data_IF_791996317821
#
_entry.id   IF_791996317821
#
_cell.length_a   1.000
_cell.length_b   1.000
_cell.length_c   1.000
_cell.angle_alpha   90.00
_cell.angle_beta   90.00
_cell.angle_gamma   90.00
#
_symmetry.space_group_name_H-M   'P 1'
#
loop_
_entity.id
_entity.type
_entity.pdbx_description
1 polymer ?
#
# COMPACT_ATOMS: atom_id res chain seq x y z
N UNK A 1 6.39 -6.93 -30.90
CA UNK A 1 5.33 -6.41 -30.57
C UNK A 1 5.08 -6.45 -29.33
N UNK A 2 4.73 -7.98 -28.22
CA UNK A 2 4.38 -7.76 -27.37
C UNK A 2 4.92 -7.31 -26.33
N UNK A 3 6.26 -7.73 -26.40
CA UNK A 3 6.97 -6.96 -25.50
C UNK A 3 7.24 -5.57 -25.40
N UNK A 4 6.88 -4.75 -26.53
CA UNK A 4 6.84 -3.15 -26.84
C UNK A 4 5.32 -3.00 -26.07
N UNK A 5 3.64 -3.95 -26.34
CA UNK A 5 2.68 -3.39 -25.84
C UNK A 5 2.64 -3.77 -24.12
N UNK A 6 4.16 -5.04 -23.86
CA UNK A 6 3.70 -4.83 -22.20
C UNK A 6 4.45 -4.24 -21.48
N UNK A 7 5.31 -3.61 -22.44
CA UNK A 7 6.22 -2.20 -21.56
C UNK A 7 5.50 -1.08 -21.64
N UNK A 8 4.68 -0.74 -22.35
CA UNK A 8 3.80 0.85 -22.39
C UNK A 8 2.40 0.29 -21.68
N UNK A 9 2.17 -0.94 -21.66
CA UNK A 9 1.00 -0.88 -20.62
C UNK A 9 1.63 -0.42 -18.87
N UNK A 10 2.48 -1.39 -18.88
CA UNK A 10 3.12 -1.00 -17.03
C UNK A 10 3.93 0.60 -17.22
N UNK A 11 4.20 1.10 -17.95
CA UNK A 11 4.37 2.67 -18.22
C UNK A 11 3.04 3.70 -17.29
N UNK A 12 2.21 2.78 -18.55
CA UNK A 12 0.71 3.70 -18.04
C UNK A 12 -0.03 2.76 -16.93
N UNK A 13 0.35 2.12 -16.28
CA UNK A 13 -0.16 1.74 -15.34
C UNK A 13 0.24 2.25 -13.66
N UNK A 14 1.72 2.25 -14.17
CA UNK A 14 2.78 3.23 -13.48
C UNK A 14 2.35 4.69 -13.29
N UNK A 15 2.34 5.45 -14.25
CA UNK A 15 1.51 6.50 -14.72
C UNK A 15 0.24 6.67 -13.83
N UNK A 16 -0.49 5.88 -13.79
CA UNK A 16 -2.02 5.83 -13.27
C UNK A 16 -2.01 5.87 -11.82
N UNK A 17 -1.19 5.12 -11.63
CA UNK A 17 -0.60 4.69 -10.19
C UNK A 17 0.02 5.88 -9.30
N UNK A 18 0.90 6.49 -10.22
CA UNK A 18 1.32 7.56 -9.58
C UNK A 18 0.53 9.03 -9.13
N UNK A 19 -0.48 9.06 -10.34
CA UNK A 19 -1.14 10.56 -10.67
C UNK A 19 -2.63 9.68 -9.58
N UNK A 20 -2.96 8.63 -9.32
CA UNK A 20 -4.00 8.21 -8.56
C UNK A 20 -3.42 7.96 -7.27
N UNK A 21 -2.33 8.05 -6.45
CA UNK A 21 -1.79 8.20 -5.00
C UNK A 21 -2.43 8.84 -4.44
N UNK A 22 -2.48 10.68 -4.88
CA UNK A 22 -2.58 11.35 -3.55
C UNK A 22 -4.10 11.40 -3.70
N UNK A 23 -4.25 10.98 -4.75
CA UNK A 23 -6.46 11.26 -4.53
C UNK A 23 -6.84 10.19 -3.93
N UNK A 24 -6.29 8.86 -3.62
CA UNK A 24 -6.95 7.77 -3.02
C UNK A 24 -6.69 8.24 -1.53
N UNK A 25 -5.57 8.80 -1.23
CA UNK A 25 -5.20 9.37 0.16
C UNK A 25 -6.50 10.02 0.47
N UNK A 26 -6.30 11.34 -0.18
CA UNK A 26 -7.92 12.25 0.14
C UNK A 26 -9.14 11.81 0.94
N UNK A 27 -9.49 10.45 0.00
CA UNK A 27 -10.17 9.63 -0.23
C UNK A 27 -10.36 8.89 1.23
N UNK A 28 -9.05 8.45 1.54
CA UNK A 28 -9.30 7.58 2.97
C UNK A 28 -9.19 8.97 3.82
N UNK A 29 -9.13 10.02 4.05
CA UNK A 29 -8.96 11.18 4.77
C UNK A 29 -10.22 11.31 4.57
N UNK A 30 -11.02 11.68 4.06
CA UNK A 30 -12.36 12.14 3.52
C UNK A 30 -12.86 10.66 4.13
N UNK A 31 -13.36 9.54 4.40
CA UNK A 31 -13.83 8.21 4.48
C UNK A 31 -13.68 8.76 6.11
N UNK A 32 -12.57 8.32 6.71
CA UNK A 32 -12.52 9.00 8.41
C UNK A 32 -12.97 10.01 8.51
N UNK A 33 -13.32 11.07 8.17
CA UNK A 33 -13.30 12.44 8.68
C UNK A 33 -14.99 12.45 8.78
N UNK A 34 -16.03 11.76 7.89
CA UNK A 34 -17.22 11.70 7.38
C UNK A 34 -17.59 10.88 8.77
N UNK A 35 -17.19 10.10 8.98
CA UNK A 35 -17.15 9.46 10.41
C UNK A 35 -17.09 9.59 11.41
N UNK A 36 -15.99 10.51 11.89
CA UNK A 36 -15.52 11.20 13.13
C UNK A 36 -16.09 12.55 13.16
N UNK A 37 -16.52 12.72 12.01
CA UNK A 37 -17.35 14.21 12.27
C UNK A 37 -16.47 15.36 11.99
N UNK A 38 -15.20 15.29 11.59
CA UNK A 38 -14.06 15.88 11.48
C UNK A 38 -14.04 16.44 10.02
N UNK A 39 -13.73 17.70 10.06
CA UNK A 39 -13.61 18.74 8.79
C UNK A 39 -13.22 17.50 7.35
N UNK A 40 -13.58 17.73 6.53
CA UNK A 40 -13.48 16.62 5.38
C UNK A 40 -12.37 17.57 4.94
N UNK A 41 -11.22 16.85 4.55
CA UNK A 41 -10.32 17.38 3.24
C UNK A 41 -10.95 17.57 2.16
N UNK A 42 -10.63 18.40 1.12
CA UNK A 42 -10.89 19.15 0.30
C UNK A 42 -10.23 17.87 -1.29
N UNK A 43 -11.01 17.37 -1.89
CA UNK A 43 -10.09 16.59 -2.71
C UNK A 43 -9.24 17.10 -3.64
N UNK A 44 -8.43 16.06 -4.18
CA UNK A 44 -7.54 17.25 -4.84
C UNK A 44 -6.31 17.85 -3.86
N UNK A 45 -6.66 18.21 -2.67
CA UNK A 45 -5.98 18.93 -1.97
C UNK A 45 -4.33 18.70 -2.06
N UNK A 46 -4.40 17.48 -1.80
CA UNK A 46 -3.01 16.64 -1.73
C UNK A 46 -2.26 16.93 -3.12
N UNK A 47 -2.39 17.16 -4.50
CA UNK A 47 -1.99 17.78 -5.47
C UNK A 47 -1.99 18.80 -5.30
N UNK A 48 -2.85 19.87 -4.70
CA UNK A 48 -2.38 21.39 -4.68
C UNK A 48 -0.77 21.61 -4.19
N UNK A 49 -1.11 20.81 -2.92
CA UNK A 49 0.23 20.87 -1.95
C UNK A 49 1.63 20.36 -2.29
N UNK A 50 1.70 18.86 -3.34
CA UNK A 50 2.71 18.69 -4.30
C UNK A 50 3.08 19.81 -4.93
N UNK A 51 1.78 20.20 -5.71
CA UNK A 51 2.63 21.24 -6.97
C UNK A 51 2.95 22.52 -6.50
N UNK A 52 2.42 22.85 -5.57
CA UNK A 52 2.99 24.20 -4.91
C UNK A 52 4.44 23.88 -4.29
N UNK A 53 4.36 23.00 -3.80
CA UNK A 53 5.73 22.22 -3.23
C UNK A 53 7.00 22.46 -3.98
N UNK A 54 6.55 21.73 -5.07
CA UNK A 54 7.72 21.86 -6.20
C UNK A 54 8.18 22.53 -6.90
N UNK A 55 7.12 23.53 -7.17
CA UNK A 55 7.50 25.19 -7.28
C UNK A 55 8.55 25.47 -6.38
N UNK A 56 8.59 25.41 -5.25
CA UNK A 56 9.24 25.90 -4.51
C UNK A 56 10.84 25.73 -4.41
N UNK A 57 12.13 26.06 -3.72
CA UNK A 57 13.63 25.69 -3.91
C UNK A 57 13.44 24.52 -3.29
N UNK A 58 14.55 24.13 -3.85
CA UNK A 58 15.01 22.47 -3.72
C UNK A 58 16.12 22.75 -2.62
N UNK A 59 16.34 22.48 -1.10
CA UNK A 59 17.53 21.78 -0.43
C UNK A 59 18.78 20.98 -0.95
N UNK A 60 19.53 21.07 -1.01
CA UNK A 60 20.48 20.37 -1.43
C UNK A 60 20.38 18.89 -0.43
N UNK A 61 20.51 19.70 0.96
CA UNK A 61 20.46 18.86 2.25
C UNK A 61 19.35 17.69 2.04
N UNK A 62 19.00 16.39 1.82
CA UNK A 62 18.41 15.65 1.89
C UNK A 62 17.34 15.30 0.63
N UNK A 63 18.24 15.75 -0.53
CA UNK A 63 16.79 15.51 -1.55
C UNK A 63 17.53 13.71 -1.99
N UNK A 64 18.83 13.56 -1.82
CA UNK A 64 18.80 12.07 -1.96
C UNK A 64 17.93 10.99 -1.36
N UNK A 65 18.05 10.97 0.01
CA UNK A 65 16.70 10.13 0.92
C UNK A 65 15.63 10.34 0.28
N UNK A 66 15.09 11.67 0.23
CA UNK A 66 13.78 12.04 -1.09
C UNK A 66 13.07 11.13 -1.92
N UNK A 67 14.64 11.02 -2.85
CA UNK A 67 14.28 10.41 -4.19
C UNK A 67 14.53 8.77 -3.65
N UNK A 68 15.29 8.17 -2.52
CA UNK A 68 14.94 6.99 -2.23
C UNK A 68 13.91 6.00 -1.41
N UNK A 69 13.36 7.26 -1.28
CA UNK A 69 11.41 7.27 -0.57
C UNK A 69 10.88 6.81 -1.91
N UNK A 70 10.86 7.70 -2.76
CA UNK A 70 10.18 7.62 -3.59
C UNK A 70 10.25 5.99 -4.88
N UNK A 71 11.86 5.95 -4.86
CA UNK A 71 12.39 4.63 -5.48
C UNK A 71 12.12 3.51 -4.80
N UNK A 72 11.98 3.68 -3.78
CA UNK A 72 11.72 2.16 -3.01
C UNK A 72 9.86 2.32 -2.80
N UNK A 73 9.12 2.98 -2.94
CA UNK A 73 7.89 3.44 -3.16
C UNK A 73 6.98 2.83 -4.57
N UNK A 74 8.09 3.51 -5.46
CA UNK A 74 7.52 3.45 -6.93
C UNK A 74 8.27 2.11 -7.53
N UNK A 75 9.20 1.19 -7.06
CA UNK A 75 9.69 0.20 -6.94
C UNK A 75 8.52 -1.35 -6.50
N UNK A 76 7.95 -0.96 -5.36
CA UNK A 76 7.00 -1.64 -4.81
C UNK A 76 6.10 -1.73 -5.79
N UNK A 77 5.45 -0.17 -6.83
CA UNK A 77 4.50 -0.49 -7.35
C UNK A 77 4.49 -0.72 -8.90
N UNK A 78 5.87 -0.77 -9.17
CA UNK A 78 6.21 -1.34 -10.63
C UNK A 78 6.22 -2.99 -10.03
N UNK A 79 6.65 -3.45 -8.97
CA UNK A 79 5.92 -5.20 -9.43
C UNK A 79 4.41 -5.28 -9.37
N UNK A 80 4.05 -4.95 -8.52
CA UNK A 80 2.46 -4.90 -8.37
C UNK A 80 2.18 -4.91 -9.06
N UNK A 81 1.01 -6.13 -9.74
CA UNK A 81 0.31 -6.27 -10.95
C UNK A 81 -1.08 -5.58 -10.67
N UNK A 82 -1.33 -4.35 -11.35
CA UNK A 82 -2.85 -4.18 -11.19
C UNK A 82 -3.80 -4.59 -12.53
N UNK A 83 -3.53 -4.53 -13.43
CA UNK A 83 -3.98 -4.50 -14.74
C UNK A 83 -3.79 -5.72 -15.72
N UNK A 84 -2.20 -5.98 -16.10
CA UNK A 84 -1.45 -7.11 -16.04
C UNK A 84 -0.74 -7.68 -15.24
N UNK A 85 -0.73 -9.08 -15.43
CA UNK A 85 0.20 -10.23 -15.20
C UNK A 85 1.90 -10.35 -15.70
N UNK A 86 1.25 -9.94 -16.77
CA UNK A 86 2.68 -9.92 -17.95
C UNK A 86 3.72 -9.41 -17.66
N UNK A 87 3.64 -8.71 -16.90
CA UNK A 87 5.04 -7.71 -16.07
C UNK A 87 6.54 -8.49 -15.91
N UNK A 88 7.28 -7.47 -16.47
CA UNK A 88 9.32 -7.58 -16.07
C UNK A 88 9.06 -8.19 -15.00
N UNK A 89 8.62 -7.30 -13.88
CA UNK A 89 8.76 -7.94 -12.68
C UNK A 89 7.69 -8.53 -11.48
N UNK A 90 6.62 -9.65 -12.39
CA UNK A 90 5.83 -10.53 -12.09
C UNK A 90 6.78 -11.22 -11.26
N UNK A 91 7.83 -11.84 -11.31
CA UNK A 91 8.51 -12.57 -10.40
C UNK A 91 9.04 -12.18 -9.01
N UNK A 92 8.82 -10.71 -9.13
CA UNK A 92 9.31 -10.06 -8.03
C UNK A 92 7.89 -9.64 -6.91
N UNK A 93 6.83 -10.18 -7.51
CA UNK A 93 5.19 -9.60 -6.70
C UNK A 93 5.10 -10.84 -5.95
N UNK A 94 6.02 -10.92 -4.70
CA UNK A 94 5.85 -11.16 -3.71
C UNK A 94 5.61 -10.46 -2.57
N UNK A 95 4.33 -10.77 -1.70
CA UNK A 95 3.71 -10.19 -0.99
C UNK A 95 4.71 -9.43 -0.07
N UNK A 96 5.77 -10.21 0.81
CA UNK A 96 6.83 -9.79 1.68
C UNK A 96 7.58 -8.97 0.73
N UNK A 97 8.28 -9.05 -0.34
CA UNK A 97 9.06 -8.10 -0.94
C UNK A 97 8.69 -6.90 -0.75
N UNK A 98 7.24 -6.96 -1.91
CA UNK A 98 6.34 -5.65 -1.62
C UNK A 98 6.44 -4.67 -0.57
N UNK A 99 6.13 -5.64 0.36
CA UNK A 99 5.92 -4.72 2.10
C UNK A 99 7.07 -4.44 2.39
N UNK A 100 8.35 -4.52 2.40
CA UNK A 100 9.50 -5.05 2.88
C UNK A 100 10.06 -3.62 1.81
N UNK A 101 9.68 -3.56 0.54
CA UNK A 101 10.47 -2.02 0.04
C UNK A 101 9.51 -0.75 0.56
N UNK A 102 7.77 -1.10 0.48
CA UNK A 102 7.09 -0.17 1.43
C UNK A 102 7.52 0.29 2.82
N UNK A 103 7.88 -0.35 3.53
CA UNK A 103 8.70 -0.41 4.60
C UNK A 103 10.11 0.40 4.82
N UNK A 104 10.79 -0.48 3.86
CA UNK A 104 11.76 0.87 3.37
C UNK A 104 11.63 2.36 3.50
N UNK A 105 10.97 2.53 2.35
CA UNK A 105 10.45 3.66 2.46
C UNK A 105 10.62 4.71 3.39
N UNK A 106 9.25 3.96 4.01
CA UNK A 106 9.01 4.71 5.40
C UNK A 106 10.53 4.39 6.12
N UNK A 107 11.16 3.71 6.04
CA UNK A 107 12.43 3.80 7.39
C UNK A 107 13.00 4.46 6.84
N UNK A 108 13.65 5.65 5.55
CA UNK A 108 13.78 6.81 4.74
C UNK A 108 13.49 8.35 5.52
N UNK A 109 11.87 7.75 6.58
CA UNK A 109 11.44 9.50 6.90
C UNK A 109 11.72 8.99 8.22
N UNK A 110 11.69 7.57 9.12
CA UNK A 110 12.01 7.57 10.51
C UNK A 110 13.63 8.32 10.58
N UNK A 111 14.48 7.42 9.63
CA UNK A 111 15.50 8.28 9.95
C UNK A 111 16.20 9.94 9.81
N UNK A 112 15.29 10.56 9.06
CA UNK A 112 14.81 11.70 9.54
C UNK A 112 14.43 12.76 10.71
N UNK A 113 13.23 12.04 10.88
CA UNK A 113 12.62 12.23 12.38
C UNK A 113 13.75 11.75 13.71
N UNK A 114 14.65 11.33 13.58
CA UNK A 114 16.01 11.17 14.62
C UNK A 114 17.67 12.42 14.14
N UNK A 115 17.17 13.01 13.08
CA UNK A 115 18.36 13.85 12.86
C UNK A 115 17.94 15.22 13.24
N UNK A 116 18.98 16.22 13.74
CA UNK A 116 18.94 17.09 14.93
C UNK A 116 17.72 18.01 14.34
N UNK A 117 17.04 18.84 14.92
CA UNK A 117 17.20 18.88 16.54
C UNK A 117 16.70 20.72 17.25
N UNK A 118 15.18 20.42 17.30
CA UNK A 118 15.35 22.17 17.20
C UNK A 118 14.24 22.60 18.28
N UNK A 119 13.31 21.59 19.00
CA UNK A 119 12.03 21.34 19.63
C UNK A 119 12.10 20.24 20.30
N UNK A 120 12.41 20.09 21.76
CA UNK A 120 12.54 18.86 22.89
C UNK A 120 10.70 18.18 22.65
N UNK A 121 9.87 19.15 21.99
CA UNK A 121 8.60 17.89 22.82
C UNK A 121 8.24 17.84 21.22
N UNK A 122 8.57 18.38 19.98
CA UNK A 122 7.80 17.95 19.05
C UNK A 122 9.12 16.55 18.36
N UNK A 123 10.31 16.68 19.18
CA UNK A 123 11.10 15.29 19.00
C UNK A 123 10.78 14.26 19.58
N UNK A 124 10.20 14.68 20.89
CA UNK A 124 9.83 13.54 21.96
C UNK A 124 8.75 12.87 20.90
N UNK A 125 7.36 13.71 20.56
CA UNK A 125 6.32 13.14 19.37
C UNK A 125 6.63 12.91 18.17
N UNK A 126 7.74 12.79 17.92
CA UNK A 126 8.13 12.68 16.38
C UNK A 126 8.99 10.57 16.65
N UNK A 127 9.91 10.89 17.79
CA UNK A 127 10.09 10.31 18.39
C UNK A 127 9.23 8.70 18.78
N UNK A 128 8.42 8.97 19.08
CA UNK A 128 6.79 8.37 19.33
C UNK A 128 6.65 7.29 18.75
N UNK A 129 5.78 8.53 17.64
CA UNK A 129 5.31 8.16 16.79
C UNK A 129 6.22 6.76 15.82
N UNK A 130 7.52 7.35 15.29
CA UNK A 130 8.22 6.32 15.15
C UNK A 130 8.13 5.17 15.51
N UNK A 131 8.55 5.29 17.16
CA UNK A 131 8.85 3.73 17.70
C UNK A 131 7.32 3.18 17.36
N UNK A 132 6.01 3.72 17.65
CA UNK A 132 4.78 2.90 17.56
C UNK A 132 5.21 2.26 16.02
N UNK A 133 5.13 3.10 14.71
CA UNK A 133 5.26 2.55 13.66
C UNK A 133 6.58 1.41 13.45
N UNK A 134 7.48 1.59 14.17
CA UNK A 134 8.92 0.42 14.27
C UNK A 134 8.06 -0.61 14.98
N UNK A 135 7.41 -0.77 15.85
CA UNK A 135 6.73 -1.59 16.59
C UNK A 135 5.97 -2.46 15.84
N UNK A 136 5.01 -1.63 14.99
CA UNK A 136 3.69 -2.26 13.84
C UNK A 136 4.78 -3.06 13.01
N UNK A 137 6.13 -3.09 12.72
CA UNK A 137 6.60 -3.15 11.88
C UNK A 137 7.02 -4.75 11.81
N UNK A 138 7.43 -4.81 13.12
CA UNK A 138 7.49 -6.53 13.96
C UNK A 138 6.11 -7.28 13.75
N UNK A 139 5.15 -6.65 13.70
CA UNK A 139 3.83 -7.68 13.30
C UNK A 139 3.49 -7.60 11.87
N UNK A 140 3.53 -6.57 11.24
CA UNK A 140 3.27 -6.37 9.85
C UNK A 140 3.97 -7.31 8.81
N UNK A 141 5.58 -7.71 8.90
CA UNK A 141 6.51 -8.60 8.37
C UNK A 141 6.05 -10.10 8.73
N UNK A 142 6.21 -10.66 9.94
CA UNK A 142 5.59 -11.83 9.86
C UNK A 142 4.10 -12.02 9.62
N UNK A 143 2.97 -10.82 9.36
CA UNK A 143 1.58 -11.01 8.79
C UNK A 143 2.13 -11.61 7.23
N UNK A 144 3.03 -10.91 6.37
CA UNK A 144 3.17 -10.90 5.09
C UNK A 144 3.76 -11.73 5.16
N UNK A 145 4.81 -12.81 5.85
CA UNK A 145 5.40 -13.76 5.57
C UNK A 145 4.40 -14.93 5.54
N UNK A 146 3.25 -14.78 6.92
CA UNK A 146 2.11 -15.70 6.65
C UNK A 146 1.55 -15.62 4.72
N UNK A 147 1.26 -14.64 4.82
CA UNK A 147 0.41 -14.58 3.09
C UNK A 147 1.20 -15.07 2.21
N UNK A 148 2.19 -14.88 2.32
CA UNK A 148 3.55 -15.22 1.13
C UNK A 148 3.58 -17.34 1.29
N UNK A 149 3.31 -17.37 2.51
CA UNK A 149 3.12 -19.36 3.31
C UNK A 149 1.96 -19.45 2.98
N UNK A 150 0.69 -18.82 2.66
CA UNK A 150 -0.27 -19.45 2.54
C UNK A 150 -1.04 -19.34 1.18
N UNK A 151 -0.35 -18.35 0.30
CA UNK A 151 -0.27 -18.90 -0.89
C UNK A 151 0.51 -19.70 -1.40
N UNK A 152 1.55 -20.14 -1.01
CA UNK A 152 2.52 -21.07 -1.10
C UNK A 152 1.93 -22.82 -0.96
N UNK A 153 1.07 -22.51 0.41
CA UNK A 153 0.33 -24.10 0.65
C UNK A 153 -0.98 -23.91 -0.25
N UNK A 154 -1.60 -23.08 -0.23
CA UNK A 154 -2.71 -23.16 -0.70
C UNK A 154 -2.64 -23.16 -2.24
N UNK A 155 -1.66 -22.79 -3.35
CA UNK A 155 -1.87 -22.86 -4.71
C UNK A 155 -0.36 -23.39 -4.99
N UNK A 156 0.06 -24.53 -4.94
CA UNK A 156 1.70 -24.69 -4.89
C UNK A 156 2.06 -24.32 -6.61
N UNK A 157 3.22 -23.75 -6.61
CA UNK A 157 3.21 -23.22 -8.16
C UNK A 157 2.87 -21.62 -8.85
N UNK A 158 2.18 -21.10 -7.54
CA UNK A 158 1.82 -20.25 -7.86
C UNK A 158 3.11 -19.17 -7.24
N UNK A 159 3.71 -18.71 -8.13
CA UNK A 159 5.04 -17.81 -7.85
C UNK A 159 4.22 -16.14 -7.53
N UNK A 160 3.97 -15.85 -6.20
CA UNK A 160 3.37 -14.53 -5.73
C UNK A 160 2.26 -14.14 -6.08
N UNK A 161 1.41 -12.96 -6.65
CA UNK A 161 0.76 -12.31 -6.75
C UNK A 161 0.07 -12.52 -7.70
N UNK A 162 1.21 -12.52 -8.33
CA UNK A 162 1.30 -12.16 -10.43
C UNK A 162 0.61 -14.21 -10.62
N UNK A 163 1.29 -15.02 -10.05
CA UNK A 163 0.87 -16.13 -10.01
C UNK A 163 -0.58 -16.87 -9.70
N UNK A 164 -1.01 -16.36 -8.41
CA UNK A 164 -1.86 -16.34 -7.51
C UNK A 164 -3.52 -15.58 -8.76
N UNK A 165 -3.40 -14.33 -8.83
CA UNK A 165 -4.14 -14.16 -10.13
C UNK A 165 -4.60 -14.74 -11.30
N UNK A 166 -3.20 -15.30 -11.87
CA UNK A 166 -3.36 -16.20 -13.03
C UNK A 166 -4.08 -17.44 -13.02
N UNK A 167 -3.66 -18.12 -11.86
CA UNK A 167 -4.11 -19.31 -11.38
C UNK A 167 -5.24 -19.77 -10.77
N UNK A 168 -5.92 -18.90 -10.31
CA UNK A 168 -7.16 -18.98 -9.55
C UNK A 168 -8.37 -18.79 -10.36
N UNK A 169 -8.12 -18.32 -11.72
CA UNK A 169 -9.14 -18.06 -12.65
C UNK A 169 -9.26 -20.23 -13.08
N UNK A 170 -8.05 -20.65 -12.96
CA UNK A 170 -8.16 -22.19 -12.94
C UNK A 170 -8.48 -23.32 -12.03
N UNK A 171 -8.09 -22.87 -11.36
CA UNK A 171 -8.14 -23.54 -10.15
C UNK A 171 -8.47 -23.31 -9.12
N UNK A 172 -9.99 -23.18 -8.79
CA UNK A 172 -10.50 -22.50 -7.64
C UNK A 172 -10.31 -22.81 -6.48
N UNK A 173 -9.81 -22.39 -5.17
CA UNK A 173 -9.35 -22.29 -3.49
C UNK A 173 -10.00 -21.59 -3.09
N UNK A 174 -10.98 -21.70 -2.73
CA UNK A 174 -12.47 -21.08 -1.79
C UNK A 174 -11.62 -20.29 0.02
N UNK A 175 -11.00 -21.73 0.08
CA UNK A 175 -10.42 -21.60 1.36
C UNK A 175 -9.22 -20.45 1.17
N UNK A 176 -8.24 -20.66 -0.02
CA UNK A 176 -7.13 -19.81 0.11
C UNK A 176 -8.28 -18.26 -0.17
N UNK A 177 -8.77 -17.75 -0.86
CA UNK A 177 -9.69 -16.96 -1.10
C UNK A 177 -9.69 -16.43 0.20
N UNK A 178 -10.54 -16.77 1.19
CA UNK A 178 -11.31 -16.56 2.48
C UNK A 178 -10.27 -16.08 3.21
N UNK A 179 -9.17 -17.04 2.99
CA UNK A 179 -8.06 -16.76 4.12
C UNK A 179 -6.72 -15.43 3.56
N UNK A 180 -6.51 -15.41 2.57
CA UNK A 180 -5.96 -13.60 2.10
C UNK A 180 -6.99 -12.62 2.66
N UNK A 181 -8.55 -12.71 2.75
CA UNK A 181 -9.78 -11.32 2.85
C UNK A 181 -8.95 -11.29 4.60
N UNK A 182 -8.98 -12.26 5.35
CA UNK A 182 -8.76 -12.48 6.66
C UNK A 182 -7.60 -11.72 6.79
N UNK A 183 -6.27 -12.22 6.19
CA UNK A 183 -4.72 -11.30 6.32
C UNK A 183 -4.83 -10.45 5.61
N UNK A 184 -5.78 -9.78 4.68
CA UNK A 184 -5.79 -8.58 4.34
C UNK A 184 -5.90 -7.79 5.38
N UNK A 185 -7.16 -7.65 5.71
CA UNK A 185 -7.65 -7.35 7.11
C UNK A 185 -6.80 -7.28 8.67
N UNK A 186 -6.25 -8.02 8.57
CA UNK A 186 -4.79 -8.32 9.50
C UNK A 186 -4.07 -6.98 9.19
N UNK A 187 -3.83 -6.98 8.29
CA UNK A 187 -2.59 -6.12 7.76
C UNK A 187 -3.11 -4.71 7.79
N UNK A 188 -4.45 -4.33 7.06
CA UNK A 188 -5.12 -3.24 7.24
C UNK A 188 -5.23 -2.36 8.92
N UNK A 189 -5.32 -3.41 9.55
CA UNK A 189 -5.57 -2.79 10.80
C UNK A 189 -4.13 -2.79 11.87
N UNK A 190 -2.85 -3.70 11.32
CA UNK A 190 -1.85 -3.08 11.71
C UNK A 190 -1.30 -1.57 10.95
N UNK A 191 -1.64 -1.59 9.82
CA UNK A 191 -1.08 -0.56 8.92
C UNK A 191 -1.84 0.75 9.38
N UNK A 192 -2.55 0.82 9.93
CA UNK A 192 -3.23 2.57 10.14
C UNK A 192 -2.14 3.04 10.78
N UNK A 193 -0.96 3.39 12.06
CA UNK A 193 -0.27 3.91 12.45
C UNK A 193 0.62 4.50 10.85
N UNK A 194 1.69 3.29 9.97
CA UNK A 194 1.80 3.41 8.44
C UNK A 194 0.86 4.65 7.77
N UNK A 195 -0.61 5.14 7.61
CA UNK A 195 -0.97 5.82 7.08
C UNK A 195 -1.02 7.03 7.72
N UNK A 196 0.12 7.72 7.27
CA UNK A 196 0.14 9.17 7.77
C UNK A 196 -0.76 10.36 7.35
N UNK A 197 -1.87 11.14 8.16
CA UNK A 197 -2.29 12.28 8.18
C UNK A 197 -1.12 13.48 7.94
N UNK A 198 -1.95 14.52 7.55
CA UNK A 198 -1.35 15.70 7.48
C UNK A 198 -0.54 15.99 8.68
N UNK A 199 -1.16 16.25 9.79
CA UNK A 199 -0.47 16.19 11.30
C UNK A 199 0.54 15.18 11.80
N UNK A 200 0.24 14.16 11.48
CA UNK A 200 1.49 12.79 11.54
C UNK A 200 2.71 13.31 10.54
N UNK A 201 2.38 13.44 9.25
CA UNK A 201 3.62 14.10 8.31
C UNK A 201 4.25 15.13 8.84
N UNK A 202 3.62 16.29 9.48
CA UNK A 202 4.26 17.75 9.73
C UNK A 202 5.07 17.37 11.30
N UNK A 203 4.79 16.54 12.13
CA UNK A 203 5.52 16.19 13.05
C UNK A 203 6.83 15.71 12.86
N UNK A 204 6.62 14.30 12.03
CA UNK A 204 7.93 13.49 11.01
C UNK A 204 8.91 14.57 10.49
N UNK A 205 8.42 15.45 9.84
CA UNK A 205 9.21 15.84 8.59
C UNK A 205 9.27 17.52 8.99
N UNK A 206 9.66 18.10 10.07
CA UNK A 206 9.35 19.46 10.31
C UNK A 206 10.05 20.39 9.51
N UNK A 207 11.21 20.18 9.49
CA UNK A 207 12.13 20.70 8.77
C UNK A 207 12.08 20.98 7.38
N UNK A 208 11.90 19.84 6.50
CA UNK A 208 11.29 19.80 5.07
C UNK A 208 10.58 21.27 4.47
N UNK A 209 11.30 21.42 3.38
CA UNK A 209 10.06 22.89 2.74
C UNK A 209 10.55 22.54 1.35
N UNK A 210 9.56 23.62 0.82
CA UNK A 210 9.74 23.72 -0.60
C UNK A 210 9.32 22.17 -1.79
N UNK A 211 10.24 22.06 -1.95
CA UNK A 211 9.92 20.69 -2.82
C UNK A 211 10.70 19.55 -1.95
N UNK A 212 11.41 19.53 -1.02
CA UNK A 212 11.49 18.23 -0.40
C UNK A 212 10.35 18.20 0.20
N UNK A 213 9.30 19.11 1.21
CA UNK A 213 8.27 18.21 1.45
C UNK A 213 7.58 17.68 0.60
N UNK A 214 7.88 18.09 -0.88
CA UNK A 214 6.19 17.79 -1.74
C UNK A 214 7.15 16.62 -1.73
N UNK A 215 8.32 16.16 -2.17
CA UNK A 215 8.88 14.86 -2.41
C UNK A 215 8.58 13.73 -1.44
N UNK A 216 8.68 14.09 -0.06
CA UNK A 216 8.57 13.51 0.84
C UNK A 216 6.73 12.64 0.96
N UNK A 217 6.15 13.79 0.66
CA UNK A 217 4.76 13.49 1.36
C UNK A 217 4.19 12.60 -0.25
N UNK A 218 4.51 13.21 -1.54
CA UNK A 218 4.16 12.57 -2.47
C UNK A 218 4.72 10.99 -2.24
N UNK A 219 5.75 10.57 -2.01
CA UNK A 219 6.68 8.91 -1.81
C UNK A 219 5.96 8.08 -0.31
N UNK A 220 5.20 9.42 0.31
CA UNK A 220 3.90 8.54 0.90
C UNK A 220 2.55 8.29 0.75
N UNK A 221 2.59 9.21 -0.48
CA UNK A 221 1.47 8.89 -1.18
C UNK A 221 1.37 7.46 -2.23
N UNK A 222 2.41 6.96 -2.48
CA UNK A 222 2.99 6.57 -2.95
C UNK A 222 2.99 5.06 -2.56
N UNK A 223 3.84 4.82 -1.49
CA UNK A 223 3.86 4.04 -0.34
C UNK A 223 2.75 3.45 -0.32
N UNK A 224 1.76 4.45 0.41
CA UNK A 224 -0.11 4.10 0.67
C UNK A 224 -0.56 3.55 -0.26
N UNK A 225 -0.54 3.92 -1.30
CA UNK A 225 -0.98 3.33 -2.86
C UNK A 225 -0.31 2.09 -2.71
N UNK A 226 0.58 1.77 -2.53
CA UNK A 226 1.59 0.35 -2.94
C UNK A 226 0.68 -0.24 -1.75
N UNK A 227 0.21 0.02 0.13
CA UNK A 227 -0.49 -0.75 0.50
C UNK A 227 -1.55 -1.07 0.17
N UNK A 228 -2.86 -0.11 -0.16
CA UNK A 228 -3.71 0.10 -0.56
C UNK A 228 -4.01 -1.34 -2.03
N UNK A 229 -2.83 -1.28 -3.03
CA UNK A 229 -2.80 -2.24 -3.90
C UNK A 229 -2.89 -3.72 -3.62
N UNK A 230 -1.66 -3.43 -2.71
CA UNK A 230 -1.59 -5.02 -2.09
C UNK A 230 -2.83 -5.36 -1.15
N UNK A 231 -3.49 -4.65 -0.28
CA UNK A 231 -4.78 -4.87 0.37
C UNK A 231 -5.54 -5.26 -0.32
N UNK A 232 -6.07 -4.78 -1.76
CA UNK A 232 -6.91 -4.49 -2.69
C UNK A 232 -6.53 -6.13 -3.35
N UNK A 233 -5.65 -6.29 -3.92
CA UNK A 233 -5.44 -7.89 -4.11
C UNK A 233 -5.39 -8.70 -3.45
N UNK A 234 -5.50 -8.70 -2.09
CA UNK A 234 -5.42 -10.04 -1.62
C UNK A 234 -7.04 -10.09 -1.05
N UNK A 235 -7.54 -8.95 -0.77
CA UNK A 235 -9.39 -8.91 -0.71
C UNK A 235 -9.65 -9.62 -1.43
N UNK A 236 -9.95 -9.00 -3.12
CA UNK A 236 -9.67 -9.84 -4.00
C UNK A 236 -9.25 -10.34 -4.77
N UNK A 237 -8.57 -11.51 -4.66
CA UNK A 237 -7.60 -11.82 -5.33
C UNK A 237 -8.17 -13.08 -6.54
N UNK A 238 -7.58 -13.09 -8.00
CA UNK A 238 -8.02 -12.95 -8.91
C UNK A 238 -8.80 -12.06 -9.88
N UNK A 239 -8.82 -10.94 -9.92
CA UNK A 239 -8.62 -10.07 -10.62
C UNK A 239 -7.84 -9.27 -11.76
N UNK A 240 -7.21 -9.77 -12.18
CA UNK A 240 -6.47 -9.16 -13.63
C UNK A 240 -7.77 -9.14 -14.32
N UNK A 241 -8.31 -8.16 -14.55
CA UNK A 241 -9.14 -7.44 -15.84
C UNK A 241 -8.82 -7.54 -17.14
N UNK A 242 -7.56 -7.78 -17.35
CA UNK A 242 -6.94 -8.04 -18.82
C UNK A 242 -7.47 -9.23 -19.31
N UNK A 243 -7.64 -10.57 -18.67
CA UNK A 243 -7.24 -12.03 -19.05
C UNK A 243 -8.26 -11.96 -20.41
N UNK A 244 -9.20 -11.41 -20.62
CA UNK A 244 -9.72 -11.09 -22.38
C UNK A 244 -8.88 -10.09 -23.39
N UNK A 245 -8.33 -10.60 -24.03
CA UNK A 245 -7.81 -10.12 -24.93
C UNK A 245 -8.39 -8.90 -26.06
N UNK A 246 -9.91 -8.44 -25.30
CA UNK A 246 -10.46 -7.78 -26.39
C UNK A 246 -10.56 -6.58 -25.55
N UNK A 247 -9.92 -5.20 -26.52
CA UNK A 247 -10.33 -3.90 -26.35
C UNK A 247 -11.44 -3.50 -25.55
N UNK A 248 -12.07 -3.49 -25.78
CA UNK A 248 -13.09 -3.79 -24.75
C UNK A 248 -13.05 -4.22 -23.31
N UNK A 249 -12.57 -5.17 -23.16
CA UNK A 249 -12.31 -5.63 -21.98
C UNK A 249 -11.18 -4.94 -21.08
N UNK A 250 -10.43 -4.70 -21.75
CA UNK A 250 -8.93 -3.70 -21.81
C UNK A 250 -9.31 -2.47 -21.10
N UNK A 251 -10.40 -1.82 -21.79
CA UNK A 251 -10.79 -0.40 -21.54
C UNK A 251 -11.56 -0.57 -20.02
N UNK A 252 -12.66 -1.42 -19.83
CA UNK A 252 -13.14 -1.97 -18.32
C UNK A 252 -12.09 -2.15 -17.14
N UNK A 253 -11.14 -2.78 -17.42
CA UNK A 253 -10.42 -3.15 -16.36
C UNK A 253 -9.51 -1.58 -15.67
N UNK A 254 -9.52 -0.50 -17.02
CA UNK A 254 -8.55 0.62 -17.16
C UNK A 254 -9.74 1.59 -15.79
N UNK A 255 -10.62 1.42 -16.35
CA UNK A 255 -12.01 1.98 -15.30
C UNK A 255 -12.38 1.26 -14.25
N UNK A 256 -12.03 0.00 -13.65
CA UNK A 256 -12.34 -1.13 -12.51
C UNK A 256 -11.35 -0.86 -11.73
N UNK A 257 -10.08 -1.18 -11.97
CA UNK A 257 -8.86 -0.51 -11.01
C UNK A 257 -8.47 0.39 -10.23
N UNK A 258 -8.88 1.89 -10.71
CA UNK A 258 -9.06 2.74 -9.82
C UNK A 258 -10.00 2.64 -8.45
N UNK A 259 -11.44 2.11 -9.51
CA UNK A 259 -12.88 1.86 -8.58
C UNK A 259 -12.40 0.99 -7.52
N UNK A 260 -12.07 -0.06 -7.32
CA UNK A 260 -11.65 -0.78 -6.75
C UNK A 260 -10.66 -0.36 -5.99
N UNK A 261 -9.72 0.47 -6.18
CA UNK A 261 -8.51 0.87 -5.20
C UNK A 261 -9.46 2.40 -4.25
N UNK A 262 -10.03 2.85 -5.05
CA UNK A 262 -11.28 3.81 -4.22
C UNK A 262 -12.06 3.21 -3.08
N UNK A 263 -12.32 2.08 -3.52
CA UNK A 263 -13.26 1.41 -2.85
C UNK A 263 -12.57 0.92 -1.53
N UNK A 264 -11.25 0.17 -1.67
CA UNK A 264 -10.35 -0.24 -0.91
C UNK A 264 -10.01 0.69 0.29
N UNK A 265 -9.31 1.93 -0.04
CA UNK A 265 -9.47 3.33 0.32
C UNK A 265 -10.21 3.88 1.30
N UNK A 266 -11.43 3.70 1.16
CA UNK A 266 -12.59 4.56 1.57
C UNK A 266 -13.16 3.39 2.70
N UNK A 267 -13.09 2.03 2.52
CA UNK A 267 -12.91 0.75 4.02
C UNK A 267 -11.98 1.07 4.91
N UNK A 268 -10.92 1.57 4.62
CA UNK A 268 -9.54 1.53 5.13
C UNK A 268 -9.98 2.25 6.12
N UNK A 269 -10.20 3.83 5.51
CA UNK A 269 -10.61 4.92 5.61
C UNK A 269 -11.35 5.20 7.04
N UNK A 270 -12.43 4.38 6.73
CA UNK A 270 -13.58 3.51 7.41
C UNK A 270 -13.26 3.06 8.70
N UNK A 271 -12.70 1.47 8.48
CA UNK A 271 -11.80 0.85 9.62
C UNK A 271 -11.01 1.62 10.23
N UNK A 272 -10.01 2.74 10.19
CA UNK A 272 -9.03 3.29 10.66
C UNK A 272 -9.89 4.45 11.82
N UNK A 273 -11.09 4.48 11.77
CA UNK A 273 -11.96 4.83 12.63
C UNK A 273 -11.89 4.41 14.04
N UNK A 274 -12.76 2.66 13.52
CA UNK A 274 -13.49 2.27 14.40
C UNK A 274 -12.21 1.17 15.17
N UNK A 275 -11.17 1.21 14.92
CA UNK A 275 -10.03 0.50 15.16
C UNK A 275 -8.40 1.58 16.27
N UNK A 276 -9.41 2.44 16.86
CA UNK A 276 -8.70 3.37 17.74
C UNK A 276 -7.99 2.46 18.86
N UNK A 277 -7.41 1.98 18.86
CA UNK A 277 -7.23 0.97 20.42
C UNK A 277 -5.87 -0.02 20.21
N UNK A 278 -6.15 -0.67 21.44
CA UNK A 278 -4.75 -2.23 20.52
C UNK A 278 -5.42 -2.97 19.78
N UNK A 279 -4.91 -2.38 18.52
CA UNK A 279 -4.88 -3.41 17.09
C UNK A 279 -4.41 -4.87 17.21
N UNK A 280 -3.22 -4.96 17.97
CA UNK A 280 -2.44 -6.66 18.06
C UNK A 280 -3.37 -7.40 18.12
N UNK A 281 -4.52 -7.45 19.15
CA UNK A 281 -5.66 -8.86 19.60
C UNK A 281 -6.35 -9.01 18.07
N UNK A 282 -7.10 -8.58 17.55
CA UNK A 282 -7.58 -8.35 16.61
C UNK A 282 -7.02 -8.89 15.24
N UNK A 283 -5.62 -8.05 14.89
CA UNK A 283 -4.92 -8.71 14.19
C UNK A 283 -4.11 -10.51 13.86
N UNK A 284 -4.20 -10.72 15.09
CA UNK A 284 -3.46 -11.77 15.77
C UNK A 284 -4.27 -13.48 15.26
N UNK A 285 -5.91 -12.49 15.95
CA UNK A 285 -7.41 -13.35 15.66
C UNK A 285 -7.55 -13.18 14.33
N UNK A 286 -7.39 -12.53 13.46
CA UNK A 286 -7.54 -12.88 11.79
C UNK A 286 -6.46 -13.35 11.46
N UNK A 287 -5.61 -13.22 11.65
CA UNK A 287 -4.37 -14.02 11.01
C UNK A 287 -4.26 -15.06 11.48
N UNK A 288 -5.04 -16.02 12.71
CA UNK A 288 -5.30 -17.16 13.29
C UNK A 288 -6.36 -17.87 12.41
N UNK A 289 -7.84 -16.95 12.22
CA UNK A 289 -8.68 -17.34 11.14
C UNK A 289 -8.23 -17.34 9.80
N UNK A 290 -7.00 -16.81 9.10
CA UNK A 290 -6.29 -17.23 7.82
C UNK A 290 -6.20 -18.59 7.94
N UNK A 291 -5.41 -18.54 9.16
CA UNK A 291 -4.63 -20.23 8.66
C UNK A 291 -5.88 -21.14 9.36
N UNK A 292 -6.53 -21.09 9.67
CA UNK A 292 -7.56 -21.75 10.33
C UNK A 292 -8.12 -22.60 8.98
N UNK A 293 -8.43 -21.45 8.28
CA UNK A 293 -9.19 -21.73 7.06
C UNK A 293 -8.35 -22.45 5.72
N UNK A 294 -7.15 -21.67 5.46
CA UNK A 294 -6.22 -22.61 4.67
C UNK A 294 -5.97 -23.81 4.79
N UNK A 295 -5.86 -24.55 6.36
CA UNK A 295 -5.56 -25.69 6.82
C UNK A 295 -6.92 -27.11 6.60
N UNK A 296 -8.04 -26.08 6.94
CA UNK A 296 -9.12 -26.62 6.76
C UNK A 296 -9.49 -27.16 5.41
N UNK A 297 -9.21 -26.13 4.36
CA UNK A 297 -9.60 -25.83 2.82
C UNK A 297 -8.48 -27.73 2.46
N UNK A 298 -7.47 -27.29 2.88
CA UNK A 298 -6.45 -28.38 2.41
C UNK A 298 -6.61 -30.02 3.16
N UNK A 299 -7.17 -30.01 4.29
CA UNK A 299 -7.28 -31.31 5.10
C UNK A 299 -8.55 -31.93 4.32
N UNK A 300 -10.10 -30.88 4.29
CA UNK A 300 -11.26 -31.34 2.83
C UNK A 300 -10.94 -31.66 1.78
N UNK A 301 -9.67 -31.29 1.05
CA UNK A 301 -9.63 -31.66 -0.42
C UNK A 301 -9.17 -32.79 -0.84
#
# INVERSE_FOLDING_TARGET
MALVVAWLTEVVQLALLALLAPFLVDVMSMAAAVLSGARMSVPGERWRQIATGWRGPCEPQGAGPAWAACALSGGALAITPLISVDMAGASLADPLAIGLLLLGARAVCWQRAFGAGCVWRRDREAQRQVAIQWRMCGWIVPVLGLVSALMAIGLPGAAGLAGLARDLHVQAAPALVGALVFAALALGVLLGPQFLDAASFEVLLPEAEGRLRAMFRYSQDLASCGWLLLIGDLMLPGLPDGATLSIPGMLMAWVAAPVRLVLVAGVLGVGMVFLRGDVRRPAVALAGAAIILVLSGRFAS
#
